data_IF_806990290017
#
_entry.id   IF_806990290017
#
_cell.length_a   1.000
_cell.length_b   1.000
_cell.length_c   1.000
_cell.angle_alpha   90.00
_cell.angle_beta   90.00
_cell.angle_gamma   90.00
#
_symmetry.space_group_name_H-M   'P 1'
#
loop_
_entity.id
_entity.type
_entity.pdbx_description
1 polymer ?
#
# COMPACT_ATOMS: atom_id res chain seq x y z
N UNK A 1 -2.12 -23.02 -5.57
CA UNK A 1 -2.72 -21.85 -6.83
C UNK A 1 -4.12 -21.28 -5.50
N UNK A 2 -5.14 -21.82 -5.70
CA UNK A 2 -6.65 -21.53 -4.31
C UNK A 2 -6.06 -21.05 -3.47
N UNK A 3 -4.64 -21.30 -2.58
CA UNK A 3 -4.51 -20.33 -1.52
C UNK A 3 -3.78 -18.87 -1.50
N UNK A 4 -3.51 -18.71 -2.98
CA UNK A 4 -3.01 -17.59 -3.61
C UNK A 4 -4.55 -16.20 -3.95
N UNK A 5 -5.51 -17.13 -4.25
CA UNK A 5 -6.50 -16.15 -4.70
C UNK A 5 -7.14 -15.62 -3.23
N UNK A 6 -7.38 -16.39 -2.49
CA UNK A 6 -8.05 -16.84 -0.90
C UNK A 6 -6.93 -15.10 -0.60
N UNK A 7 -5.98 -15.50 -0.53
CA UNK A 7 -4.73 -14.27 0.11
C UNK A 7 -5.30 -12.99 -0.45
N UNK A 8 -5.20 -12.75 -1.80
CA UNK A 8 -5.68 -11.36 -2.30
C UNK A 8 -7.17 -11.18 -2.67
N UNK A 9 -7.72 -12.07 -2.30
CA UNK A 9 -9.10 -11.66 -1.92
C UNK A 9 -10.01 -11.75 -3.47
N UNK A 10 -9.46 -13.22 -4.04
CA UNK A 10 -9.97 -13.27 -5.10
C UNK A 10 -11.00 -14.51 -5.89
N UNK A 11 -11.23 -15.52 -4.49
CA UNK A 11 -11.74 -16.57 -4.33
C UNK A 11 -12.86 -16.85 -4.93
N UNK A 12 -13.79 -15.82 -4.97
CA UNK A 12 -15.34 -15.85 -5.50
C UNK A 12 -15.19 -15.36 -7.63
N UNK A 13 -13.94 -15.11 -7.57
CA UNK A 13 -13.73 -14.18 -9.00
C UNK A 13 -12.87 -15.35 -9.70
N UNK A 14 -13.14 -16.77 -9.63
CA UNK A 14 -12.60 -17.48 -10.71
C UNK A 14 -13.08 -18.02 -11.94
N UNK A 15 -14.21 -17.89 -11.88
CA UNK A 15 -14.69 -17.93 -13.13
C UNK A 15 -14.79 -16.87 -13.68
N UNK A 16 -14.45 -15.55 -13.58
CA UNK A 16 -14.75 -14.57 -14.29
C UNK A 16 -13.58 -14.14 -15.07
N UNK A 17 -13.62 -13.55 -16.49
CA UNK A 17 -12.60 -13.15 -16.64
C UNK A 17 -12.43 -11.95 -16.74
N UNK A 18 -10.88 -12.29 -16.77
CA UNK A 18 -10.15 -10.60 -16.45
C UNK A 18 -10.35 -9.41 -16.77
N UNK A 19 -10.62 -9.27 -17.77
CA UNK A 19 -11.45 -8.37 -19.11
C UNK A 19 -12.67 -7.80 -17.83
N UNK A 20 -13.34 -8.50 -17.43
CA UNK A 20 -14.35 -8.16 -16.66
C UNK A 20 -14.48 -7.68 -14.79
N UNK A 21 -12.67 -7.74 -14.24
CA UNK A 21 -12.58 -7.45 -13.34
C UNK A 21 -12.73 -6.12 -12.92
N UNK A 22 -12.66 -5.40 -11.93
CA UNK A 22 -12.68 -3.71 -11.11
C UNK A 22 -11.28 -3.66 -11.40
N UNK A 23 -11.14 -2.46 -11.12
CA UNK A 23 -9.58 -2.10 -11.27
C UNK A 23 -8.60 -2.73 -10.11
N UNK A 24 -9.21 -2.00 -8.85
CA UNK A 24 -8.62 -2.79 -7.29
C UNK A 24 -8.55 -4.66 -7.99
N UNK A 25 -9.54 -5.09 -8.39
CA UNK A 25 -9.48 -6.66 -8.71
C UNK A 25 -8.24 -7.25 -9.57
N UNK A 26 -8.23 -6.08 -10.44
CA UNK A 26 -6.87 -6.46 -11.43
C UNK A 26 -5.53 -6.49 -10.63
N UNK A 27 -5.74 -5.26 -9.52
CA UNK A 27 -4.37 -5.13 -8.81
C UNK A 27 -4.14 -6.20 -8.28
N UNK A 28 -5.49 -6.50 -7.55
CA UNK A 28 -5.19 -7.57 -6.48
C UNK A 28 -4.74 -9.06 -7.20
N UNK A 29 -4.90 -9.25 -8.36
CA UNK A 29 -5.20 -10.45 -9.51
C UNK A 29 -3.25 -10.26 -9.64
N UNK A 30 -2.74 -8.46 -10.17
CA UNK A 30 -1.05 -9.01 -10.04
C UNK A 30 -0.56 -9.13 -9.39
N UNK A 31 -1.04 -8.83 -7.82
CA UNK A 31 -0.04 -9.47 -7.15
C UNK A 31 -0.32 -10.46 -6.66
N UNK A 32 -1.31 -11.51 -7.17
CA UNK A 32 -1.18 -13.08 -6.90
C UNK A 32 -0.87 -13.50 -7.65
N UNK A 33 0.05 -12.97 -8.63
CA UNK A 33 0.33 -13.63 -10.10
C UNK A 33 1.85 -13.64 -9.35
N UNK A 34 2.40 -12.21 -8.82
CA UNK A 34 3.33 -12.71 -8.49
C UNK A 34 3.65 -13.46 -7.20
N UNK A 35 2.95 -13.26 -6.68
CA UNK A 35 3.07 -14.34 -5.44
C UNK A 35 2.95 -15.38 -5.61
N UNK A 36 2.36 -16.21 -6.71
CA UNK A 36 2.98 -17.52 -6.85
C UNK A 36 4.61 -18.18 -7.01
N UNK A 37 5.00 -16.86 -7.25
CA UNK A 37 6.53 -17.16 -7.34
C UNK A 37 7.17 -17.25 -6.13
N UNK A 38 6.74 -16.86 -5.06
CA UNK A 38 6.89 -17.03 -3.47
C UNK A 38 8.34 -15.90 -3.40
N UNK A 39 8.04 -14.91 -3.82
CA UNK A 39 8.77 -13.95 -3.18
C UNK A 39 9.00 -12.85 -2.19
N UNK A 40 10.71 -13.31 -1.93
CA UNK A 40 10.72 -12.60 -0.46
C UNK A 40 10.81 -10.84 -0.02
N UNK A 41 10.93 -10.22 -1.24
CA UNK A 41 10.46 -8.85 -1.52
C UNK A 41 9.71 -8.63 -2.61
N UNK A 42 8.84 -7.28 -2.25
CA UNK A 42 7.63 -7.37 -2.76
C UNK A 42 7.95 -5.75 -2.96
N UNK A 43 8.53 -5.37 -4.17
CA UNK A 43 8.17 -4.12 -4.91
C UNK A 43 6.75 -2.92 -5.35
N UNK A 44 6.09 -2.09 -4.57
CA UNK A 44 4.47 -1.75 -5.22
C UNK A 44 5.17 -0.45 -5.46
N UNK A 45 4.71 0.64 -6.51
CA UNK A 45 4.81 1.75 -6.94
C UNK A 45 2.99 2.35 -6.66
N UNK A 46 2.46 3.33 -6.24
CA UNK A 46 1.26 3.45 -6.02
C UNK A 46 0.09 2.65 -6.11
N UNK A 47 0.02 1.62 -5.20
CA UNK A 47 -0.74 0.32 -5.80
C UNK A 47 -2.37 0.51 -5.33
N UNK A 48 -2.54 1.39 -4.40
CA UNK A 48 -3.87 1.94 -4.16
C UNK A 48 -4.68 2.85 -6.03
N UNK A 49 -3.69 3.49 -6.44
CA UNK A 49 -3.88 4.27 -7.67
C UNK A 49 -5.54 3.82 -7.87
N UNK A 50 -6.31 5.11 -8.47
CA UNK A 50 -7.35 4.84 -8.64
C UNK A 50 -8.71 3.66 -8.37
N UNK A 51 -8.13 3.19 -6.82
CA UNK A 51 -9.06 2.79 -6.09
C UNK A 51 -10.38 3.42 -5.66
N UNK A 52 -11.53 2.71 -5.42
CA UNK A 52 -12.69 3.11 -4.04
C UNK A 52 -11.88 3.36 -2.95
N UNK A 53 -12.19 3.99 -1.93
CA UNK A 53 -12.20 3.54 -0.49
C UNK A 53 -12.49 2.06 -0.03
N UNK A 54 -13.37 1.70 -0.42
CA UNK A 54 -13.53 -0.17 -0.66
C UNK A 54 -12.54 -0.70 -1.03
N UNK A 55 -11.90 -0.35 -1.77
CA UNK A 55 -10.64 -1.51 -2.57
C UNK A 55 -9.40 -1.04 -1.56
N UNK A 56 -8.85 -0.17 -1.46
CA UNK A 56 -8.18 0.47 -0.90
C UNK A 56 -8.23 0.02 0.90
N UNK A 57 -9.16 -0.27 1.41
CA UNK A 57 -9.17 -1.12 2.94
C UNK A 57 -8.75 -2.14 2.50
N UNK A 58 -9.50 -2.69 1.71
CA UNK A 58 -9.51 -4.25 1.19
C UNK A 58 -7.83 -4.58 0.86
N UNK A 59 -6.87 -3.74 -0.13
CA UNK A 59 -5.86 -3.05 -0.28
C UNK A 59 -4.84 -3.54 1.22
N UNK A 60 -5.25 -2.78 1.66
CA UNK A 60 -4.66 -2.90 3.29
C UNK A 60 -4.83 -3.86 4.41
N UNK A 61 -5.78 -4.89 4.24
CA UNK A 61 -5.67 -5.55 4.61
C UNK A 61 -5.13 -7.11 3.86
N UNK A 62 -5.06 -7.22 2.74
CA UNK A 62 -4.07 -7.90 1.73
C UNK A 62 -3.08 -8.12 2.38
N UNK A 63 -1.80 -6.62 2.34
CA UNK A 63 -1.21 -6.04 2.60
C UNK A 63 -0.58 -6.57 4.36
N UNK A 64 -1.28 -6.43 4.85
CA UNK A 64 -1.04 -6.41 6.53
C UNK A 64 -1.15 -8.11 6.28
N UNK A 65 -1.78 -8.97 5.73
CA UNK A 65 -1.75 -10.58 5.40
C UNK A 65 -0.14 -10.82 4.89
N UNK A 66 -0.02 -10.33 4.12
CA UNK A 66 1.42 -10.65 3.39
C UNK A 66 2.49 -10.38 4.41
N UNK A 67 2.29 -9.90 5.54
CA UNK A 67 3.49 -9.54 6.15
C UNK A 67 3.81 -10.62 7.53
N UNK A 68 5.39 -10.54 7.00
CA UNK A 68 5.54 -12.14 7.71
C UNK A 68 6.33 -13.12 7.12
N UNK A 69 5.82 -13.16 6.16
CA UNK A 69 6.60 -14.19 4.70
C UNK A 69 6.91 -13.64 3.63
N UNK A 70 6.86 -12.09 3.79
CA UNK A 70 6.89 -11.10 2.78
C UNK A 70 7.62 -10.06 3.47
N UNK A 71 8.50 -9.17 2.82
CA UNK A 71 8.97 -8.30 2.81
C UNK A 71 8.35 -7.08 1.80
N UNK A 72 7.68 -6.11 2.01
CA UNK A 72 6.49 -5.07 1.23
C UNK A 72 7.69 -3.89 1.55
N UNK A 73 7.70 -2.96 0.10
CA UNK A 73 8.33 -2.05 0.33
C UNK A 73 7.17 -1.30 -0.62
N UNK A 74 6.73 -0.20 -0.29
CA UNK A 74 5.11 0.36 -1.04
C UNK A 74 5.95 2.03 -1.23
N UNK A 75 5.92 2.44 -2.31
CA UNK A 75 5.55 3.70 -2.33
C UNK A 75 4.26 4.38 -2.93
N UNK A 76 3.90 5.19 -1.49
CA UNK A 76 2.71 5.29 -1.91
C UNK A 76 2.72 7.29 -1.09
N UNK A 77 1.76 7.55 -1.57
CA UNK A 77 1.16 9.34 -1.10
C UNK A 77 -0.12 9.27 0.14
N UNK A 78 -0.71 7.97 -0.49
CA UNK A 78 -1.92 8.34 0.50
C UNK A 78 -1.63 7.51 1.98
N UNK A 79 -1.63 9.19 2.92
CA UNK A 79 -1.43 8.78 4.38
C UNK A 79 -2.12 7.79 5.30
N UNK A 80 -3.30 8.14 4.91
CA UNK A 80 -4.83 6.75 5.42
C UNK A 80 -4.17 5.68 4.79
N UNK A 81 -4.18 5.36 4.07
CA UNK A 81 -3.43 3.82 3.54
C UNK A 81 -1.98 3.46 4.27
N UNK A 82 -1.03 4.21 3.94
CA UNK A 82 0.46 4.00 4.43
C UNK A 82 0.33 3.60 6.17
N UNK A 83 -0.41 4.67 7.06
CA UNK A 83 -0.57 4.62 8.43
C UNK A 83 -1.10 2.97 8.48
N UNK A 84 -2.32 2.67 8.09
CA UNK A 84 -2.59 1.02 8.32
C UNK A 84 -1.58 -0.14 8.08
N UNK A 85 -0.53 0.15 6.96
CA UNK A 85 0.50 -0.93 6.72
C UNK A 85 1.63 -0.63 7.21
N UNK A 86 1.61 0.31 7.00
CA UNK A 86 3.46 0.78 7.09
C UNK A 86 4.13 0.34 8.62
N UNK A 87 5.32 -0.58 8.57
CA UNK A 87 5.77 -0.75 10.14
C UNK A 87 7.15 0.28 10.48
N UNK A 88 7.56 0.67 8.78
CA UNK A 88 8.49 1.58 8.78
C UNK A 88 7.96 2.13 7.57
N UNK A 89 8.15 3.95 7.51
CA UNK A 89 7.94 5.18 7.21
C UNK A 89 9.24 5.74 6.73
N UNK A 90 10.18 5.71 4.94
CA UNK A 90 10.92 6.45 5.05
C UNK A 90 10.41 7.70 3.78
N UNK A 91 10.41 8.87 4.65
CA UNK A 91 9.49 10.31 3.92
C UNK A 91 10.88 10.64 2.85
N UNK A 92 10.37 11.12 2.00
CA UNK A 92 10.93 11.17 0.54
C UNK A 92 10.54 13.16 0.60
N UNK A 93 11.72 13.50 0.19
CA UNK A 93 11.19 15.35 0.02
C UNK A 93 12.55 15.51 -0.88
N UNK A 94 11.82 16.73 -2.57
CA UNK A 94 12.99 17.20 -3.30
C UNK A 94 14.05 15.77 -3.39
N UNK A 95 13.96 14.18 -3.23
CA UNK A 95 14.82 13.52 -3.98
C UNK A 95 15.74 13.25 -2.65
N UNK A 96 15.36 13.81 -1.58
CA UNK A 96 16.27 13.39 -0.12
C UNK A 96 15.52 12.59 0.73
N UNK A 97 15.52 11.94 1.36
CA UNK A 97 15.02 11.28 2.68
C UNK A 97 15.28 12.33 3.57
N UNK A 98 13.95 12.99 4.19
CA UNK A 98 13.56 13.99 5.45
C UNK A 98 13.52 12.93 6.62
N UNK A 99 12.90 11.85 7.03
CA UNK A 99 12.49 11.36 7.92
C UNK A 99 12.69 9.79 7.68
N UNK A 100 12.76 9.19 8.72
CA UNK A 100 12.50 8.09 8.59
C UNK A 100 12.49 6.93 10.20
N UNK A 101 10.79 6.40 10.19
CA UNK A 101 10.81 5.45 11.33
C UNK A 101 9.40 5.35 11.39
N UNK A 102 9.01 4.74 12.57
CA UNK A 102 7.55 4.36 12.57
C UNK A 102 6.82 5.96 12.48
N UNK A 103 5.37 5.49 11.81
CA UNK A 103 4.64 6.71 11.56
C UNK A 103 4.55 7.56 12.53
N UNK A 104 4.30 7.41 13.77
CA UNK A 104 4.32 7.83 15.07
C UNK A 104 5.62 9.15 15.05
N UNK A 105 6.75 8.62 14.95
CA UNK A 105 8.01 9.17 14.83
C UNK A 105 8.45 10.30 13.96
N UNK A 106 7.80 10.16 12.57
CA UNK A 106 7.80 10.59 11.18
C UNK A 106 7.07 11.57 11.31
N UNK A 107 5.86 11.41 11.80
CA UNK A 107 5.08 12.82 11.99
C UNK A 107 4.72 13.86 12.96
N UNK A 108 5.48 13.52 13.72
CA UNK A 108 5.85 14.37 15.28
C UNK A 108 7.79 15.13 15.05
N UNK A 109 8.31 14.47 13.93
CA UNK A 109 9.63 14.96 13.30
C UNK A 109 9.18 16.25 13.08
N UNK A 110 10.03 17.58 13.63
CA UNK A 110 9.92 19.07 13.45
C UNK A 110 10.16 19.27 11.66
N UNK A 111 11.50 18.80 10.93
CA UNK A 111 11.74 18.85 9.76
C UNK A 111 10.15 18.27 9.07
N UNK A 112 9.52 17.17 9.28
CA UNK A 112 8.37 17.00 8.66
C UNK A 112 7.45 17.73 9.03
N UNK A 113 6.86 18.50 9.66
CA UNK A 113 5.79 19.76 10.19
C UNK A 113 6.12 21.05 9.71
N UNK A 114 7.97 21.49 9.62
CA UNK A 114 7.44 22.28 8.87
C UNK A 114 7.47 21.85 7.08
N UNK A 115 8.02 21.26 6.51
CA UNK A 115 7.73 20.89 5.25
C UNK A 115 5.98 20.22 4.92
N UNK A 116 5.36 20.18 5.72
CA UNK A 116 3.88 19.56 5.52
C UNK A 116 3.19 19.89 5.95
N UNK A 117 3.24 20.71 7.43
CA UNK A 117 2.42 21.70 8.31
C UNK A 117 2.55 22.92 7.58
N UNK A 118 3.46 23.37 7.05
CA UNK A 118 4.09 25.25 6.70
C UNK A 118 3.41 25.44 4.88
N UNK A 119 2.97 23.96 4.80
CA UNK A 119 1.98 24.21 3.33
C UNK A 119 1.02 23.48 3.50
N UNK A 120 -0.36 24.38 3.18
CA UNK A 120 -1.72 23.93 4.00
C UNK A 120 -2.60 22.54 3.28
N UNK A 121 -1.65 22.11 2.33
CA UNK A 121 -2.43 20.82 1.56
C UNK A 121 -2.01 19.46 2.34
N UNK A 122 -1.44 19.18 3.48
CA UNK A 122 -1.86 18.05 4.29
C UNK A 122 -2.42 18.29 5.62
N UNK A 123 -2.90 18.89 5.91
CA UNK A 123 -3.58 18.88 6.81
C UNK A 123 -4.99 18.51 6.33
N UNK A 124 -5.65 19.06 4.76
CA UNK A 124 -6.94 18.68 3.99
C UNK A 124 -6.75 17.61 3.89
N UNK A 125 -5.76 16.60 3.71
CA UNK A 125 -5.73 15.34 3.07
C UNK A 125 -5.83 14.22 4.57
N UNK A 126 -6.03 14.84 5.67
CA UNK A 126 -6.55 14.16 6.69
C UNK A 126 -7.99 14.21 7.12
#
# INVERSE_FOLDING_TARGET
LQQVFELVGLEDRLDILGGNLSHGETQWLEIGMVLTQNPKLLLMDEPTAGMTEQETQKTSEIFNRLKGEHTLVVVEHDMAFVREIADVITLMHLGKTLAEGPMREVENDPKVKEVYLGSEGITDAA
#
